data_IF_819569434734
#
_entry.id   IF_819569434734
#
_cell.length_a   1.000
_cell.length_b   1.000
_cell.length_c   1.000
_cell.angle_alpha   90.00
_cell.angle_beta   90.00
_cell.angle_gamma   90.00
#
_symmetry.space_group_name_H-M   'P 1'
#
loop_
_entity.id
_entity.type
_entity.pdbx_description
1 polymer ?
#
# COMPACT_ATOMS: atom_id res chain seq x y z
N UNK A 1 42.61 -18.55 4.01
CA UNK A 1 41.12 -17.81 3.53
C UNK A 1 41.07 -17.81 2.49
N UNK A 2 39.69 -18.59 2.02
CA UNK A 2 39.07 -18.62 0.81
C UNK A 2 39.00 -17.39 0.21
N UNK A 3 38.75 -17.02 -0.87
CA UNK A 3 39.00 -15.76 -2.05
C UNK A 3 37.40 -15.80 -1.92
N UNK A 4 36.48 -15.00 -1.38
CA UNK A 4 35.10 -15.00 -1.60
C UNK A 4 34.68 -14.22 -3.06
N UNK A 5 35.71 -14.23 -3.78
CA UNK A 5 35.43 -13.78 -5.31
C UNK A 5 35.04 -14.95 -6.00
N UNK A 6 35.84 -15.85 -5.65
CA UNK A 6 35.77 -17.36 -6.67
C UNK A 6 34.77 -18.04 -6.02
N UNK A 7 34.21 -18.29 -4.63
CA UNK A 7 33.26 -18.76 -3.66
C UNK A 7 32.35 -17.68 -4.72
N UNK A 8 31.75 -16.58 -4.67
CA UNK A 8 30.78 -15.61 -5.55
C UNK A 8 30.61 -16.13 -6.93
N UNK A 9 31.58 -16.64 -7.93
CA UNK A 9 31.70 -16.56 -8.87
C UNK A 9 31.07 -18.38 -9.11
N UNK A 10 31.38 -18.88 -8.74
CA UNK A 10 30.72 -20.49 -8.68
C UNK A 10 29.13 -20.26 -8.25
N UNK A 11 28.62 -19.56 -7.15
CA UNK A 11 27.42 -19.57 -6.94
C UNK A 11 26.61 -18.97 -8.07
N UNK A 12 27.25 -18.15 -8.94
CA UNK A 12 26.39 -17.10 -9.80
C UNK A 12 26.36 -18.12 -11.29
N UNK A 13 26.99 -19.17 -11.55
CA UNK A 13 27.46 -19.84 -12.52
C UNK A 13 25.84 -21.39 -11.75
N UNK A 14 25.89 -21.35 -10.51
CA UNK A 14 24.63 -22.34 -10.41
C UNK A 14 23.28 -22.01 -9.93
N UNK A 15 23.28 -20.76 -10.54
CA UNK A 15 21.97 -19.95 -10.14
C UNK A 15 21.00 -20.43 -11.39
N UNK A 16 20.22 -20.32 -11.69
CA UNK A 16 18.66 -21.08 -11.88
C UNK A 16 17.95 -19.75 -12.64
N UNK A 17 17.20 -19.24 -13.33
CA UNK A 17 16.41 -18.51 -13.34
C UNK A 17 15.46 -18.54 -12.75
N UNK A 18 14.63 -18.30 -12.12
CA UNK A 18 13.35 -17.87 -11.68
C UNK A 18 12.50 -17.86 -12.70
N UNK A 19 11.37 -19.50 -12.65
CA UNK A 19 10.09 -19.19 -13.69
C UNK A 19 8.92 -18.50 -12.75
N UNK A 20 8.63 -17.28 -13.69
CA UNK A 20 7.03 -16.48 -13.08
C UNK A 20 6.07 -16.41 -14.08
N UNK A 21 5.11 -17.17 -13.13
CA UNK A 21 4.02 -17.43 -13.47
C UNK A 21 2.96 -16.00 -13.49
N UNK A 22 2.72 -15.36 -14.74
CA UNK A 22 1.76 -14.68 -14.81
C UNK A 22 0.29 -14.87 -14.07
N UNK A 23 -0.41 -14.14 -13.52
CA UNK A 23 -1.38 -14.18 -12.83
C UNK A 23 -2.92 -14.62 -13.57
N UNK A 24 -2.90 -13.62 -14.60
CA UNK A 24 -4.08 -13.95 -15.68
C UNK A 24 -3.21 -13.98 -17.29
N UNK A 25 -3.79 -14.09 -18.27
CA UNK A 25 -3.43 -14.42 -19.62
C UNK A 25 -3.66 -13.03 -20.15
N UNK A 26 -4.59 -11.98 -19.68
CA UNK A 26 -5.01 -10.61 -19.93
C UNK A 26 -4.13 -10.27 -18.89
N UNK A 27 -3.77 -8.88 -18.94
CA UNK A 27 -3.14 -7.81 -18.39
C UNK A 27 -3.85 -7.30 -18.08
N UNK A 28 -4.82 -6.30 -17.98
CA UNK A 28 -5.84 -5.41 -17.61
C UNK A 28 -6.57 -6.41 -16.61
N UNK A 29 -6.60 -7.68 -16.24
CA UNK A 29 -7.21 -8.31 -15.04
C UNK A 29 -6.19 -7.87 -13.94
N UNK A 30 -5.21 -8.03 -13.91
CA UNK A 30 -4.40 -7.36 -12.67
C UNK A 30 -3.69 -6.34 -12.45
N UNK A 31 -4.10 -5.33 -13.66
CA UNK A 31 -3.37 -4.13 -13.59
C UNK A 31 -3.65 -3.16 -12.70
N UNK A 32 -3.05 -2.50 -11.67
CA UNK A 32 -3.37 -1.59 -11.02
C UNK A 32 -4.71 -2.45 -9.69
N UNK A 33 -4.33 -3.60 -9.67
CA UNK A 33 -4.76 -4.44 -8.60
C UNK A 33 -5.04 -4.48 -7.41
N UNK A 34 -3.48 -3.28 -6.94
CA UNK A 34 -3.15 -3.01 -5.45
C UNK A 34 -2.82 -1.55 -5.71
N UNK A 35 -3.65 -0.81 -6.46
CA UNK A 35 -3.96 0.47 -6.00
C UNK A 35 -5.41 0.99 -5.72
N UNK A 36 -5.41 2.07 -5.11
CA UNK A 36 -6.65 2.36 -4.79
C UNK A 36 -7.45 3.54 -5.44
N UNK A 37 -7.27 2.87 -6.89
CA UNK A 37 -7.76 3.78 -8.27
C UNK A 37 -9.32 3.98 -8.19
N UNK A 38 -9.75 4.55 -8.84
CA UNK A 38 -10.98 5.54 -9.24
C UNK A 38 -12.02 4.55 -9.24
N UNK A 39 -11.82 3.29 -9.47
CA UNK A 39 -12.85 2.00 -9.19
C UNK A 39 -12.94 1.79 -8.20
N UNK A 40 -11.80 1.09 -7.28
CA UNK A 40 -11.72 0.84 -5.72
C UNK A 40 -12.53 2.31 -5.13
N UNK A 41 -11.85 3.08 -5.48
CA UNK A 41 -12.77 4.41 -4.53
C UNK A 41 -14.55 4.72 -5.03
N UNK A 42 -14.75 4.23 -6.27
CA UNK A 42 -16.28 4.43 -6.35
C UNK A 42 -17.08 3.16 -5.58
N UNK A 43 -16.27 2.26 -5.22
CA UNK A 43 -16.73 0.74 -4.75
C UNK A 43 -16.90 0.95 -3.05
N UNK A 44 -15.67 1.94 -3.18
CA UNK A 44 -15.82 1.48 -1.30
C UNK A 44 -15.91 2.93 -0.33
N UNK A 45 -15.59 3.96 -0.99
CA UNK A 45 -15.99 5.28 -0.39
C UNK A 45 -17.64 5.39 -0.68
N UNK A 46 -17.94 6.21 0.48
CA UNK A 46 -19.32 7.20 0.20
C UNK A 46 -19.14 7.64 -0.96
N UNK A 47 -20.50 8.10 -0.96
CA UNK A 47 -20.52 9.10 -2.78
C UNK A 47 -19.95 10.27 -2.08
N UNK A 48 -20.43 11.01 -0.95
CA UNK A 48 -19.60 12.11 -0.89
C UNK A 48 -18.25 12.13 -0.55
N UNK A 49 -17.69 11.21 -0.18
CA UNK A 49 -16.26 11.51 0.24
C UNK A 49 -15.28 11.21 -1.08
N UNK A 50 -16.17 10.19 -2.21
CA UNK A 50 -15.77 10.33 -3.55
C UNK A 50 -15.26 11.27 -4.39
N UNK A 51 -17.08 12.06 -4.10
CA UNK A 51 -16.96 13.31 -5.07
C UNK A 51 -16.00 14.15 -4.07
N UNK A 52 -15.91 14.20 -2.95
CA UNK A 52 -14.94 15.27 -2.59
C UNK A 52 -13.23 14.99 -2.56
N UNK A 53 -12.76 13.72 -2.76
CA UNK A 53 -11.45 13.22 -3.64
C UNK A 53 -11.39 13.63 -5.22
N UNK A 54 -12.27 13.45 -5.94
CA UNK A 54 -12.46 13.85 -7.17
C UNK A 54 -11.95 15.19 -7.18
N UNK A 55 -12.71 16.10 -6.97
CA UNK A 55 -12.52 17.95 -6.56
C UNK A 55 -11.02 17.86 -6.14
N UNK A 56 -10.73 17.25 -4.61
CA UNK A 56 -9.26 17.38 -4.79
C UNK A 56 -7.91 17.07 -5.80
N UNK A 57 -8.04 16.37 -6.57
CA UNK A 57 -7.26 15.67 -7.61
C UNK A 57 -7.71 16.85 -8.03
N UNK A 58 -8.67 16.82 -8.98
CA UNK A 58 -8.92 17.47 -10.06
C UNK A 58 -9.37 19.42 -10.44
N UNK A 59 -9.36 19.85 -9.10
CA UNK A 59 -9.66 21.22 -8.39
C UNK A 59 -8.28 21.69 -8.29
N UNK A 60 -7.86 20.73 -7.17
CA UNK A 60 -6.39 21.12 -6.31
C UNK A 60 -7.39 21.78 -4.50
N UNK A 61 -8.96 21.52 -4.68
CA UNK A 61 -9.25 21.73 -3.49
C UNK A 61 -8.91 20.93 -2.00
N UNK A 62 -9.05 21.37 -0.61
CA UNK A 62 -8.47 20.61 0.09
C UNK A 62 -9.45 19.70 0.93
N UNK A 63 -9.09 18.63 1.23
CA UNK A 63 -9.98 17.51 1.80
C UNK A 63 -10.26 18.12 3.56
N UNK A 64 -11.71 18.06 3.52
CA UNK A 64 -12.13 18.49 5.10
C UNK A 64 -11.72 17.51 6.13
N UNK A 65 -11.42 17.39 7.07
CA UNK A 65 -10.92 17.08 8.28
C UNK A 65 -12.07 16.03 8.62
N UNK A 66 -13.39 16.46 8.38
CA UNK A 66 -14.53 15.65 8.67
C UNK A 66 -14.36 14.42 7.72
N UNK A 67 -14.26 14.36 6.49
CA UNK A 67 -14.08 13.65 5.33
C UNK A 67 -13.29 12.85 5.40
N UNK A 68 -12.17 13.23 5.99
CA UNK A 68 -10.39 12.59 5.89
C UNK A 68 -10.48 11.06 6.83
N UNK A 69 -10.90 11.26 7.83
CA UNK A 69 -11.89 9.98 8.76
C UNK A 69 -12.17 9.03 8.11
N UNK A 70 -13.22 9.49 7.44
CA UNK A 70 -14.33 8.42 6.56
C UNK A 70 -13.39 7.93 4.83
N UNK A 71 -12.73 8.49 4.36
CA UNK A 71 -11.59 8.51 3.40
C UNK A 71 -10.66 7.22 3.94
N UNK A 72 -10.15 7.69 5.50
CA UNK A 72 -9.03 6.36 5.65
C UNK A 72 -9.67 5.33 6.38
N UNK A 73 -10.52 5.21 6.75
CA UNK A 73 -11.70 4.50 6.98
C UNK A 73 -11.88 3.02 5.79
N UNK A 74 -12.12 3.90 4.55
CA UNK A 74 -12.26 3.13 3.93
C UNK A 74 -11.64 3.04 2.88
N UNK A 75 -10.50 3.18 2.92
CA UNK A 75 -9.21 3.08 2.73
C UNK A 75 -8.39 2.10 2.97
N UNK A 76 -8.50 1.93 4.30
CA UNK A 76 -8.12 0.74 5.33
C UNK A 76 -9.24 -0.78 5.21
N UNK A 77 -10.64 -0.37 5.25
CA UNK A 77 -10.84 -1.75 4.81
C UNK A 77 -10.62 -2.50 3.28
N UNK A 78 -10.20 -1.32 2.18
CA UNK A 78 -9.94 -1.78 0.82
C UNK A 78 -8.38 -2.59 0.93
N UNK A 79 -7.32 -1.92 1.71
CA UNK A 79 -6.38 -2.26 1.95
C UNK A 79 -6.05 -3.62 2.84
N UNK A 80 -6.78 -3.72 3.74
CA UNK A 80 -7.03 -5.08 4.53
C UNK A 80 -7.58 -5.83 3.57
N UNK A 81 -8.67 -5.99 2.44
CA UNK A 81 -8.85 -7.10 1.46
C UNK A 81 -8.34 -7.60 0.68
N UNK A 82 -7.38 -6.77 0.69
CA UNK A 82 -5.72 -7.01 0.07
C UNK A 82 -4.76 -7.69 0.72
N UNK A 83 -4.82 -8.14 2.26
CA UNK A 83 -4.38 -8.82 3.34
C UNK A 83 -3.13 -7.43 3.87
N UNK A 84 -3.42 -6.13 3.61
CA UNK A 84 -2.68 -5.09 4.18
C UNK A 84 -2.90 -5.51 5.82
N UNK A 85 -1.67 -5.06 6.75
CA UNK A 85 -2.19 -4.96 8.09
C UNK A 85 -1.42 -3.89 8.53
N UNK A 86 -0.42 -3.07 7.58
CA UNK A 86 0.14 -1.74 8.27
C UNK A 86 0.13 -0.60 6.95
N UNK A 87 0.24 0.56 7.28
CA UNK A 87 0.42 1.23 6.29
C UNK A 87 1.88 2.44 6.68
N UNK A 88 2.02 3.32 5.60
CA UNK A 88 2.96 4.07 5.55
C UNK A 88 2.56 5.49 5.07
N UNK A 89 3.44 6.41 5.57
CA UNK A 89 3.55 7.69 4.69
C UNK A 89 4.63 7.67 3.91
N UNK A 90 4.41 7.38 2.58
CA UNK A 90 5.14 6.99 1.28
C UNK A 90 5.77 8.21 0.74
N UNK A 91 6.96 8.85 0.89
CA UNK A 91 7.56 10.18 0.28
C UNK A 91 9.21 9.77 -0.06
N UNK A 92 9.60 10.87 -0.98
CA UNK A 92 11.15 10.67 -1.29
C UNK A 92 11.48 11.81 -0.38
N UNK A 93 12.66 12.02 0.84
CA UNK A 93 13.28 12.73 1.54
C UNK A 93 14.30 13.38 0.46
N UNK A 94 14.43 14.74 1.06
CA UNK A 94 15.53 15.35 0.03
C UNK A 94 17.02 14.97 0.76
N UNK A 95 17.78 14.00 2.09
CA UNK A 95 18.41 14.13 2.45
C UNK A 95 19.47 12.67 1.84
N UNK A 96 18.54 12.20 0.91
CA UNK A 96 19.44 11.20 0.47
C UNK A 96 18.96 9.98 0.97
N UNK A 97 18.68 9.99 2.69
CA UNK A 97 18.53 8.07 2.80
C UNK A 97 17.35 8.03 2.91
N UNK A 98 16.93 6.87 3.11
CA UNK A 98 15.47 6.56 3.06
C UNK A 98 15.19 6.72 4.41
N UNK A 99 13.97 6.85 4.58
CA UNK A 99 12.96 6.90 5.75
C UNK A 99 11.59 5.97 5.87
N UNK A 100 11.48 4.50 6.35
CA UNK A 100 10.74 3.63 6.12
C UNK A 100 10.06 3.37 7.65
N UNK A 101 8.95 3.35 8.15
CA UNK A 101 8.18 3.67 9.01
C UNK A 101 7.07 2.64 8.46
N UNK A 102 6.62 1.54 9.18
CA UNK A 102 5.69 0.41 9.37
C UNK A 102 4.54 0.83 10.55
N UNK A 103 3.32 1.45 10.70
CA UNK A 103 2.20 1.56 11.37
C UNK A 103 1.74 0.59 11.82
N UNK A 104 1.39 -0.14 12.54
CA UNK A 104 0.11 -1.47 12.07
C UNK A 104 -1.46 -0.74 12.37
N UNK A 105 -2.03 -1.18 11.96
CA UNK A 105 -3.63 -1.09 12.00
C UNK A 105 -4.66 -1.07 13.74
N UNK A 106 -3.61 -2.21 14.23
CA UNK A 106 -4.03 -2.17 15.16
C UNK A 106 -3.86 -1.54 16.39
N UNK A 107 -4.59 -1.31 17.37
CA UNK A 107 -4.76 -0.03 18.12
C UNK A 107 -5.30 -0.92 19.56
N UNK A 108 -4.33 -1.27 20.56
CA UNK A 108 -4.73 -1.48 22.11
C UNK A 108 -5.72 -0.40 22.41
N UNK A 109 -7.37 -1.31 22.94
CA UNK A 109 -8.08 -0.64 23.87
C UNK A 109 -8.16 -1.17 25.36
N UNK A 110 -8.87 -0.08 26.06
CA UNK A 110 -8.92 -0.21 26.98
C UNK A 110 -9.82 -1.67 27.65
N UNK A 111 -9.17 -2.02 28.76
CA UNK A 111 -10.35 -3.84 28.61
C UNK A 111 -9.24 -4.80 28.15
N UNK A 112 -8.17 -4.53 28.01
CA UNK A 112 -7.20 -6.03 27.29
C UNK A 112 -7.77 -6.30 25.77
N UNK A 113 -8.50 -5.48 25.14
CA UNK A 113 -8.29 -6.13 23.45
C UNK A 113 -7.96 -5.10 22.89
N UNK A 114 -8.15 -5.26 21.61
CA UNK A 114 -7.50 -4.47 20.24
C UNK A 114 -8.52 -4.46 19.30
N UNK A 115 -8.38 -3.51 18.29
CA UNK A 115 -8.96 -2.63 17.13
C UNK A 115 -8.36 -2.24 16.04
N UNK A 116 -7.94 -2.80 14.51
CA UNK A 116 -7.79 -2.30 14.03
C UNK A 116 -8.60 -0.84 13.25
N UNK A 117 -7.33 0.43 13.33
CA UNK A 117 -8.04 1.64 12.93
C UNK A 117 -6.85 2.42 12.35
N UNK A 118 -7.60 3.33 11.04
CA UNK A 118 -6.46 4.09 10.65
C UNK A 118 -6.99 5.48 10.75
N UNK A 119 -6.05 6.41 10.74
CA UNK A 119 -6.50 7.83 11.53
C UNK A 119 -5.51 8.57 10.58
#
# INVERSE_FOLDING_TARGET
MENIRFTALEAILKRKPLVFKLPSAKISDYFGEQTFSDVSMQEFLPDDAYKQVLRAINKGEKIDRSMADQIAASLKAWAMSKGATHYTHWFHPLTGATAEKHDAFINPVEGGGAIENFQ
#
